data_IF_328037464880
#
_entry.id   IF_328037464880
#
_cell.length_a   1.000
_cell.length_b   1.000
_cell.length_c   1.000
_cell.angle_alpha   90.00
_cell.angle_beta   90.00
_cell.angle_gamma   90.00
#
_symmetry.space_group_name_H-M   'P 1'
#
loop_
_entity.id
_entity.type
_entity.pdbx_description
1 polymer ?
#
# COMPACT_ATOMS: atom_id res chain seq x y z
N UNK A 1 17.51 0.77 -9.61
CA UNK A 1 17.93 1.96 -9.45
C UNK A 1 17.94 2.57 -8.20
N UNK A 2 17.09 2.30 -7.45
CA UNK A 2 17.39 2.77 -6.06
C UNK A 2 18.56 1.86 -5.30
N UNK A 3 18.88 1.26 -5.03
CA UNK A 3 19.90 0.47 -4.85
C UNK A 3 21.31 0.68 -5.19
N UNK A 4 21.53 1.45 -6.72
CA UNK A 4 22.63 2.32 -7.27
C UNK A 4 22.70 3.46 -6.32
N UNK A 5 21.62 4.42 -6.29
CA UNK A 5 21.51 5.17 -5.10
C UNK A 5 22.26 5.66 -4.26
N UNK A 6 21.83 4.58 -3.21
CA UNK A 6 22.01 4.60 -2.18
C UNK A 6 23.55 4.10 -1.33
N UNK A 7 24.16 3.12 -2.41
CA UNK A 7 25.35 2.79 -2.55
C UNK A 7 25.89 3.85 -2.36
N UNK A 8 27.23 4.03 -1.31
CA UNK A 8 28.39 5.30 -1.07
C UNK A 8 27.66 6.60 -0.58
N UNK A 9 26.22 6.45 -0.37
CA UNK A 9 25.80 7.77 0.55
C UNK A 9 26.42 7.55 1.94
N UNK A 10 26.87 8.68 1.93
CA UNK A 10 27.29 8.90 3.31
C UNK A 10 26.20 9.15 4.55
N UNK A 11 26.66 9.22 5.99
CA UNK A 11 25.64 9.27 7.31
C UNK A 11 25.45 10.58 7.11
N UNK A 12 26.60 11.79 6.94
CA UNK A 12 26.14 13.17 6.64
C UNK A 12 24.59 13.23 5.98
N UNK A 13 23.96 12.84 4.96
CA UNK A 13 22.84 13.06 4.45
C UNK A 13 21.84 13.02 5.52
N UNK A 14 21.84 12.04 6.41
CA UNK A 14 20.23 12.12 7.24
C UNK A 14 21.50 11.55 8.63
N UNK A 15 21.81 12.59 9.66
CA UNK A 15 22.67 12.22 10.94
C UNK A 15 22.24 12.01 11.86
N UNK A 16 20.46 12.54 11.71
CA UNK A 16 19.33 12.06 12.80
C UNK A 16 19.41 10.68 12.60
N UNK A 17 19.22 9.57 11.69
CA UNK A 17 18.86 8.67 10.75
C UNK A 17 19.66 7.81 11.71
N UNK A 18 21.37 8.41 10.87
CA UNK A 18 22.61 7.14 11.12
C UNK A 18 23.62 7.76 11.48
N UNK A 19 23.51 8.81 12.16
CA UNK A 19 24.95 8.93 13.14
C UNK A 19 24.23 9.09 14.24
N UNK A 20 23.36 9.49 15.08
CA UNK A 20 22.43 9.80 16.20
C UNK A 20 21.28 9.04 16.42
N UNK A 21 20.91 7.94 15.65
CA UNK A 21 20.17 6.97 15.71
C UNK A 21 20.51 6.07 16.60
N UNK A 22 18.88 5.12 17.29
CA UNK A 22 19.46 4.24 18.16
C UNK A 22 20.06 3.05 17.67
N UNK A 23 19.95 2.54 16.02
CA UNK A 23 20.06 1.43 15.85
C UNK A 23 21.77 1.34 14.47
N UNK A 24 21.79 2.56 13.88
CA UNK A 24 23.01 2.80 13.30
C UNK A 24 24.20 3.22 13.60
N UNK A 25 24.21 4.38 14.13
CA UNK A 25 25.33 5.36 15.02
C UNK A 25 26.60 5.01 14.50
N UNK A 26 26.66 5.53 12.79
CA UNK A 26 27.73 5.71 11.88
C UNK A 26 28.53 6.82 12.39
N UNK A 27 29.58 6.55 12.07
CA UNK A 27 30.42 7.96 12.05
C UNK A 27 30.16 9.17 11.33
N UNK A 28 30.99 10.03 11.29
CA UNK A 28 30.36 11.49 10.07
C UNK A 28 31.20 10.93 8.99
N UNK A 29 30.85 10.99 8.24
CA UNK A 29 31.63 10.69 7.07
C UNK A 29 31.53 9.24 6.29
N UNK A 30 31.01 8.07 7.17
CA UNK A 30 30.89 6.67 6.83
C UNK A 30 29.82 6.85 6.17
N UNK A 31 30.12 5.54 4.83
CA UNK A 31 28.97 4.95 4.01
C UNK A 31 28.05 4.23 4.92
N UNK A 32 26.57 4.51 4.39
CA UNK A 32 25.70 3.59 4.63
C UNK A 32 25.20 1.94 4.25
N UNK A 33 26.60 1.82 3.89
CA UNK A 33 26.71 0.44 2.73
C UNK A 33 26.57 -0.96 3.88
N UNK A 34 27.04 -0.52 4.81
CA UNK A 34 27.07 -1.66 5.99
C UNK A 34 25.83 -2.31 6.47
N UNK A 35 24.61 -1.10 6.72
CA UNK A 35 23.53 -1.24 6.62
C UNK A 35 22.45 -1.65 5.61
N UNK A 36 23.49 -1.85 4.46
CA UNK A 36 22.14 -2.49 3.25
C UNK A 36 22.87 -3.69 2.71
N UNK A 37 23.97 -4.45 3.45
CA UNK A 37 23.79 -6.02 3.28
C UNK A 37 23.72 -6.51 4.48
N UNK A 38 23.98 -8.25 4.37
CA UNK A 38 23.74 -9.19 4.76
C UNK A 38 22.16 -9.25 5.81
N UNK A 39 21.11 -8.90 5.37
CA UNK A 39 20.27 -8.34 6.15
C UNK A 39 19.56 -7.91 7.17
N UNK A 40 20.84 -6.88 6.90
CA UNK A 40 20.53 -5.58 8.24
C UNK A 40 19.41 -4.67 8.09
N UNK A 41 19.25 -4.22 6.55
CA UNK A 41 17.78 -3.63 6.21
C UNK A 41 17.17 -4.06 4.98
N UNK A 42 16.10 -3.77 4.67
CA UNK A 42 15.44 -4.46 3.58
C UNK A 42 14.83 -3.01 2.59
N UNK A 43 15.13 -3.61 1.39
CA UNK A 43 14.45 -2.36 0.23
C UNK A 43 13.58 -3.18 -0.15
N UNK A 44 12.26 -1.89 -0.05
CA UNK A 44 10.92 -1.93 -0.27
C UNK A 44 10.50 -2.14 -1.62
N UNK A 45 9.85 -3.40 -2.45
CA UNK A 45 9.73 -3.04 -4.10
C UNK A 45 7.94 -3.11 -3.60
N UNK A 46 7.84 -1.26 -3.69
CA UNK A 46 6.43 -0.63 -3.57
C UNK A 46 5.40 -0.85 -5.01
N UNK A 47 4.16 -1.38 -5.08
CA UNK A 47 3.46 -1.89 -6.17
C UNK A 47 2.19 -0.69 -5.63
N UNK A 48 1.15 -0.56 -6.89
CA UNK A 48 0.42 0.39 -6.69
C UNK A 48 -0.18 0.17 -8.45
N UNK A 49 -2.34 -0.26 -8.17
CA UNK A 49 -2.41 -0.49 -9.52
C UNK A 49 -3.13 -1.79 -9.97
N UNK A 50 -2.87 -2.74 -9.23
CA UNK A 50 -3.02 -4.34 -9.47
C UNK A 50 -4.23 -4.16 -10.20
N UNK A 51 -5.26 -3.82 -9.82
CA UNK A 51 -6.68 -3.29 -9.90
C UNK A 51 -6.32 -2.88 -11.80
N UNK A 52 -5.99 -1.85 -12.09
CA UNK A 52 -6.27 -1.19 -13.67
C UNK A 52 -5.15 -1.77 -14.23
N UNK A 53 -4.57 -2.92 -13.79
CA UNK A 53 -3.29 -3.44 -14.24
C UNK A 53 -4.02 -4.63 -15.19
N UNK A 54 -4.79 -5.35 -14.31
CA UNK A 54 -5.51 -6.74 -14.48
C UNK A 54 -6.75 -6.11 -15.57
N UNK A 55 -7.16 -5.18 -14.79
CA UNK A 55 -8.37 -4.28 -16.35
C UNK A 55 -7.49 -4.62 -17.45
N UNK A 56 -6.35 -4.01 -17.74
CA UNK A 56 -5.70 -3.38 -19.22
C UNK A 56 -4.99 -4.95 -19.66
N UNK A 57 -4.68 -5.88 -19.15
CA UNK A 57 -3.94 -7.41 -19.82
C UNK A 57 -5.34 -8.28 -19.89
N UNK A 58 -6.57 -8.06 -18.75
CA UNK A 58 -7.35 -9.56 -19.07
C UNK A 58 -8.82 -8.80 -19.33
N UNK A 59 -8.90 -7.29 -19.35
CA UNK A 59 -10.12 -6.93 -19.49
C UNK A 59 -11.27 -7.65 -18.24
N UNK A 60 -10.52 -8.00 -17.23
CA UNK A 60 -11.22 -8.05 -16.13
C UNK A 60 -10.64 -7.82 -14.42
N UNK A 61 -11.57 -7.33 -13.26
CA UNK A 61 -11.14 -7.06 -12.28
C UNK A 61 -9.75 -7.72 -11.46
N UNK A 62 -9.23 -7.76 -10.73
CA UNK A 62 -8.80 -8.69 -10.11
C UNK A 62 -9.66 -9.68 -9.18
N UNK A 63 -10.40 -8.94 -8.59
CA UNK A 63 -11.37 -9.39 -7.82
C UNK A 63 -12.50 -10.45 -9.01
N UNK A 64 -12.22 -10.62 -10.20
CA UNK A 64 -12.70 -12.05 -10.68
C UNK A 64 -12.06 -13.38 -10.40
N UNK A 65 -13.09 -14.14 -11.32
CA UNK A 65 -12.83 -15.64 -11.37
C UNK A 65 -11.07 -15.66 -12.33
N UNK A 66 -11.38 -15.00 -12.89
CA UNK A 66 -10.45 -15.18 -14.07
C UNK A 66 -9.24 -14.06 -14.01
N UNK A 67 -9.44 -13.10 -12.62
CA UNK A 67 -7.96 -11.98 -13.12
C UNK A 67 -7.76 -11.96 -11.92
N UNK A 68 -8.49 -12.77 -11.02
CA UNK A 68 -7.75 -12.80 -9.54
C UNK A 68 -6.42 -14.10 -9.95
N UNK A 69 -6.49 -15.10 -10.59
CA UNK A 69 -5.60 -16.25 -10.71
C UNK A 69 -4.15 -15.57 -11.34
N UNK A 70 -4.40 -14.35 -12.28
CA UNK A 70 -3.22 -13.80 -13.12
C UNK A 70 -2.88 -12.93 -12.06
N UNK A 71 -3.69 -11.45 -10.74
CA UNK A 71 -2.66 -10.85 -10.03
C UNK A 71 -1.94 -11.73 -9.17
N UNK A 72 -2.21 -12.70 -8.97
CA UNK A 72 -1.05 -13.65 -7.69
C UNK A 72 -0.19 -14.04 -8.41
N UNK A 73 -0.14 -14.73 -9.88
CA UNK A 73 1.08 -14.44 -10.83
C UNK A 73 1.73 -13.64 -10.94
N UNK A 74 1.04 -12.38 -11.01
CA UNK A 74 2.41 -10.90 -11.00
C UNK A 74 2.96 -11.19 -9.61
N UNK A 75 2.22 -11.14 -8.52
CA UNK A 75 2.38 -10.75 -7.05
C UNK A 75 3.31 -12.26 -6.84
N UNK A 76 3.31 -12.93 -7.12
CA UNK A 76 4.36 -14.16 -6.84
C UNK A 76 5.95 -13.88 -8.21
N UNK A 77 5.47 -13.43 -9.06
CA UNK A 77 6.93 -13.07 -10.30
C UNK A 77 7.75 -11.94 -9.68
N UNK A 78 7.09 -10.69 -8.81
CA UNK A 78 7.77 -10.08 -7.85
C UNK A 78 8.17 -10.13 -6.74
N UNK A 79 7.65 -11.31 -6.02
CA UNK A 79 8.52 -11.94 -4.72
C UNK A 79 9.43 -13.06 -5.70
N UNK A 80 9.32 -13.59 -6.74
CA UNK A 80 10.24 -13.97 -7.40
C UNK A 80 11.77 -13.59 -7.28
N UNK A 81 11.61 -12.24 -8.03
CA UNK A 81 12.19 -10.80 -8.51
C UNK A 81 13.05 -10.41 -7.02
N UNK A 82 12.46 -10.20 -5.66
CA UNK A 82 13.03 -9.83 -4.67
C UNK A 82 14.24 -10.77 -4.33
N UNK A 83 13.82 -12.33 -4.72
CA UNK A 83 14.62 -13.38 -3.85
C UNK A 83 15.59 -13.51 -4.93
N UNK A 84 15.54 -13.39 -6.32
CA UNK A 84 16.87 -13.31 -7.66
C UNK A 84 17.82 -12.16 -7.28
N UNK A 85 17.04 -10.81 -6.77
CA UNK A 85 18.02 -9.56 -6.31
C UNK A 85 18.98 -10.21 -5.10
N UNK A 86 18.04 -10.39 -3.96
CA UNK A 86 18.70 -10.85 -2.80
C UNK A 86 19.71 -11.66 -2.99
N UNK A 87 19.61 -12.97 -3.63
CA UNK A 87 20.62 -13.66 -4.01
C UNK A 87 21.94 -13.13 -4.57
N UNK A 88 21.51 -12.32 -6.03
CA UNK A 88 22.47 -11.64 -6.43
C UNK A 88 23.46 -10.59 -6.03
N UNK A 89 22.86 -9.65 -4.83
CA UNK A 89 23.06 -8.28 -4.30
C UNK A 89 23.45 -8.85 -2.80
N UNK A 90 22.98 -9.85 -2.29
CA UNK A 90 23.44 -10.00 -0.87
C UNK A 90 22.42 -8.94 0.04
N UNK A 91 21.58 -8.33 -0.58
CA UNK A 91 20.54 -7.10 0.29
C UNK A 91 19.15 -8.02 -0.06
N UNK A 92 18.81 -7.18 1.19
CA UNK A 92 17.57 -7.63 1.56
C UNK A 92 16.15 -6.99 0.60
N UNK A 93 15.31 -7.73 0.00
CA UNK A 93 14.08 -7.10 -0.97
C UNK A 93 12.78 -7.63 -0.44
N UNK A 94 11.87 -6.78 -0.34
CA UNK A 94 10.76 -7.37 0.12
C UNK A 94 9.41 -6.48 -0.68
N UNK A 95 8.40 -7.03 -1.14
CA UNK A 95 7.28 -6.71 -1.38
C UNK A 95 6.66 -5.57 -0.95
N UNK A 96 6.08 -4.65 -0.93
CA UNK A 96 5.23 -3.78 -0.23
C UNK A 96 4.24 -3.23 -0.74
N UNK A 97 2.83 -3.61 -0.48
CA UNK A 97 1.72 -3.02 -0.65
C UNK A 97 1.67 -1.41 0.02
N UNK A 98 2.37 -0.61 -0.89
CA UNK A 98 2.74 0.87 -0.56
C UNK A 98 1.29 1.71 -0.23
N UNK A 99 0.89 2.43 0.95
CA UNK A 99 -0.12 3.07 0.97
C UNK A 99 0.25 4.68 -0.26
N UNK A 100 -0.70 4.94 -0.75
CA UNK A 100 -0.10 6.03 -2.11
C UNK A 100 -1.08 6.92 -1.84
N UNK A 101 -1.77 7.73 -0.84
CA UNK A 101 -2.52 8.10 -1.01
C UNK A 101 -2.35 9.85 -1.74
N UNK A 102 -2.10 11.21 -1.72
CA UNK A 102 -1.85 12.00 -2.66
C UNK A 102 -1.18 11.38 -3.74
N UNK A 103 -0.27 10.54 -3.95
CA UNK A 103 0.48 10.27 -4.61
C UNK A 103 -0.56 9.35 -6.02
N UNK A 104 -1.34 8.51 -5.66
CA UNK A 104 -2.36 7.74 -6.55
C UNK A 104 -2.68 8.94 -7.60
N UNK A 105 -3.23 10.40 -7.78
CA UNK A 105 -3.60 11.56 -8.13
C UNK A 105 -2.68 11.59 -9.49
N UNK A 106 -1.33 12.06 -8.67
CA UNK A 106 -0.31 12.59 -9.52
C UNK A 106 -0.21 11.27 -10.41
N UNK A 107 -0.13 9.71 -9.91
CA UNK A 107 0.27 8.55 -11.09
C UNK A 107 -0.75 8.96 -11.73
N UNK A 108 -2.07 8.83 -11.40
CA UNK A 108 -3.23 9.14 -12.32
C UNK A 108 -2.73 10.39 -13.61
N UNK A 109 -2.66 11.20 -13.35
CA UNK A 109 -1.99 12.21 -14.19
C UNK A 109 -1.00 12.13 -15.04
N UNK A 110 -0.02 11.04 -14.62
CA UNK A 110 1.25 10.97 -15.26
C UNK A 110 0.48 10.67 -16.60
N UNK A 111 -0.18 9.03 -15.72
CA UNK A 111 -0.54 8.29 -17.11
C UNK A 111 -1.24 8.64 -18.06
N UNK A 112 -2.11 9.60 -17.55
CA UNK A 112 -3.13 10.62 -18.48
C UNK A 112 -2.42 11.18 -19.69
N UNK A 113 -1.72 11.52 -18.86
CA UNK A 113 -0.66 12.20 -19.92
C UNK A 113 0.38 12.11 -20.65
N UNK A 114 0.99 10.23 -20.51
CA UNK A 114 1.74 9.67 -21.39
C UNK A 114 1.05 8.44 -22.39
N UNK A 115 -0.33 7.95 -21.69
CA UNK A 115 -0.99 7.25 -22.60
C UNK A 115 -2.43 7.30 -23.26
N UNK A 116 -2.91 8.93 -22.61
CA UNK A 116 -4.55 9.10 -23.07
C UNK A 116 -5.33 8.32 -21.74
N UNK A 117 -6.42 8.68 -22.12
CA UNK A 117 -7.84 8.50 -21.36
C UNK A 117 -8.31 6.80 -22.00
N UNK A 118 -7.96 6.14 -20.98
CA UNK A 118 -8.27 4.45 -21.28
C UNK A 118 -9.41 4.16 -20.41
N UNK A 119 -10.32 3.82 -20.64
CA UNK A 119 -11.74 3.23 -19.92
C UNK A 119 -11.29 1.86 -18.82
N UNK A 120 -11.29 2.27 -17.61
CA UNK A 120 -11.20 1.56 -16.52
C UNK A 120 -9.99 1.03 -15.95
N UNK A 121 -8.99 2.15 -16.51
CA UNK A 121 -7.24 2.12 -16.20
C UNK A 121 -7.43 3.58 -16.20
N UNK A 122 -7.20 4.38 -16.94
CA UNK A 122 -6.75 5.78 -16.63
C UNK A 122 -7.53 6.94 -16.52
N UNK A 123 -9.20 6.78 -16.75
CA UNK A 123 -10.10 7.35 -17.02
C UNK A 123 -10.95 8.13 -15.50
N UNK A 124 -9.76 7.94 -14.72
CA UNK A 124 -10.25 8.65 -12.86
C UNK A 124 -9.11 9.51 -12.90
N UNK A 125 -9.06 10.14 -11.78
CA UNK A 125 -8.29 10.99 -11.15
C UNK A 125 -7.37 10.15 -10.10
N UNK A 126 -7.26 8.93 -10.09
CA UNK A 126 -6.55 8.00 -8.96
C UNK A 126 -6.05 6.96 -9.55
N UNK A 127 -5.37 5.88 -9.56
CA UNK A 127 -4.90 4.79 -9.77
C UNK A 127 -5.28 3.83 -8.27
N UNK A 128 -5.91 2.90 -8.44
CA UNK A 128 -6.11 2.07 -6.99
C UNK A 128 -4.80 1.90 -6.21
N UNK A 129 -4.76 1.83 -4.89
CA UNK A 129 -3.57 1.21 -4.01
C UNK A 129 -3.14 -0.27 -3.51
N UNK A 130 -2.37 0.02 -3.93
CA UNK A 130 -1.40 -1.51 -4.01
C UNK A 130 -2.56 -2.84 -4.72
N UNK A 131 -3.32 -3.11 -3.84
CA UNK A 131 -4.40 -4.95 -4.69
C UNK A 131 -5.38 -4.61 -4.14
N UNK A 132 -5.53 -3.44 -3.51
CA UNK A 132 -6.98 -3.17 -3.09
C UNK A 132 -7.87 -3.15 -3.71
N UNK A 133 -9.49 -3.69 -3.34
CA UNK A 133 -10.86 -3.77 -4.27
C UNK A 133 -10.88 -2.83 -4.14
N UNK A 134 -11.06 -2.58 -5.54
CA UNK A 134 -12.09 -1.23 -6.47
C UNK A 134 -12.62 -0.39 -5.81
N UNK A 135 -12.59 0.53 -4.91
CA UNK A 135 -14.02 1.64 -4.58
C UNK A 135 -15.34 1.55 -5.01
N UNK A 136 -15.30 1.12 -6.48
CA UNK A 136 -16.80 1.55 -7.13
C UNK A 136 -17.31 -0.58 -7.13
N UNK A 137 -16.26 -1.37 -6.30
CA UNK A 137 -17.16 -2.85 -6.55
C UNK A 137 -17.85 -2.88 -5.39
N UNK A 138 -19.29 -3.53 -5.33
CA UNK A 138 -19.85 -3.59 -4.00
C UNK A 138 -19.28 -5.20 -3.55
N UNK A 139 -18.99 -4.73 -2.87
CA UNK A 139 -18.43 -6.24 -1.81
C UNK A 139 -18.35 -6.19 -0.41
N UNK A 140 -19.22 -7.03 0.75
CA UNK A 140 -19.18 -6.85 1.91
C UNK A 140 -17.54 -7.02 2.58
N UNK A 141 -17.94 -6.15 3.45
CA UNK A 141 -16.54 -6.28 4.87
C UNK A 141 -15.88 -7.56 4.81
N UNK A 142 -16.39 -8.64 4.76
CA UNK A 142 -15.69 -10.33 4.77
C UNK A 142 -14.96 -10.51 3.86
N UNK A 143 -16.18 -10.55 2.87
CA UNK A 143 -15.40 -11.23 1.43
C UNK A 143 -14.11 -9.97 0.82
N UNK A 144 -14.24 -8.82 1.02
CA UNK A 144 -13.17 -7.70 1.52
C UNK A 144 -12.04 -8.72 1.71
N UNK A 145 -12.00 -8.62 2.81
CA UNK A 145 -10.76 -8.93 3.65
C UNK A 145 -10.39 -10.59 3.53
N UNK A 146 -11.25 -11.39 3.11
CA UNK A 146 -10.81 -12.77 2.81
C UNK A 146 -10.33 -12.90 1.57
N UNK A 147 -10.40 -12.14 0.54
CA UNK A 147 -9.73 -11.81 -0.87
C UNK A 147 -8.45 -11.28 -0.98
N UNK A 148 -8.17 -10.16 -0.05
CA UNK A 148 -7.08 -8.95 0.02
C UNK A 148 -6.38 -9.92 0.96
N UNK A 149 -6.41 -10.86 1.76
CA UNK A 149 -5.41 -11.65 2.31
C UNK A 149 -4.61 -12.06 2.22
N UNK A 150 -4.96 -12.97 0.91
CA UNK A 150 -4.22 -14.01 -0.43
C UNK A 150 -2.75 -12.64 -0.89
N UNK A 151 -3.15 -11.64 -1.19
CA UNK A 151 -2.29 -10.78 -1.55
C UNK A 151 -1.12 -10.24 -0.33
N UNK A 152 -1.82 -10.02 0.54
CA UNK A 152 -1.22 -9.80 1.90
C UNK A 152 -0.16 -10.50 2.36
N UNK A 153 -0.20 -11.89 1.72
CA UNK A 153 0.80 -13.05 2.37
C UNK A 153 1.79 -12.77 0.89
N UNK A 154 1.69 -12.18 0.11
CA UNK A 154 2.28 -11.82 -0.94
C UNK A 154 3.26 -10.73 -1.14
N UNK A 155 3.11 -10.01 0.37
CA UNK A 155 3.57 -8.24 0.43
C UNK A 155 4.47 -8.33 1.92
N UNK A 156 5.19 -9.15 2.07
CA UNK A 156 5.82 -9.79 2.92
C UNK A 156 6.57 -8.30 3.48
N UNK A 157 7.05 -7.35 3.22
CA UNK A 157 7.36 -5.79 3.45
C UNK A 157 6.58 -4.79 3.89
N UNK A 158 5.37 -5.48 3.81
CA UNK A 158 4.11 -5.13 4.74
C UNK A 158 3.26 -4.54 4.03
N UNK A 159 1.95 -4.90 4.37
CA UNK A 159 0.04 -3.94 3.35
C UNK A 159 -0.65 -4.16 5.02
N UNK A 160 -1.74 -3.03 4.36
CA UNK A 160 -2.59 -2.82 5.41
C UNK A 160 -3.75 -2.88 4.53
N UNK A 161 -4.92 -3.55 5.09
CA UNK A 161 -6.51 -3.69 4.42
C UNK A 161 -7.29 -2.19 5.44
N UNK A 162 -8.36 -1.98 5.05
CA UNK A 162 -9.02 -0.80 5.02
C UNK A 162 -10.67 -1.30 5.11
N UNK A 163 -11.17 -1.56 5.92
CA UNK A 163 -12.54 -1.92 6.35
C UNK A 163 -13.24 -0.35 7.00
N UNK A 164 -14.33 0.03 6.00
CA UNK A 164 -15.25 1.05 6.63
C UNK A 164 -16.55 0.53 7.31
N UNK A 165 -16.92 0.72 8.68
CA UNK A 165 -17.88 -0.17 9.40
C UNK A 165 -18.82 1.08 9.73
N UNK A 166 -19.99 0.69 9.88
CA UNK A 166 -21.08 2.06 10.13
C UNK A 166 -20.52 1.95 12.19
N UNK A 167 -21.19 3.20 12.75
CA UNK A 167 -20.52 3.14 14.33
C UNK A 167 -21.10 2.29 15.00
N UNK A 168 -20.21 1.32 15.69
CA UNK A 168 -20.08 -0.06 16.57
C UNK A 168 -20.46 0.38 17.90
N UNK A 169 -20.35 1.33 18.45
CA UNK A 169 -20.11 1.36 20.00
C UNK A 169 -21.18 1.32 20.65
N UNK A 170 -22.23 0.89 20.58
CA UNK A 170 -23.88 0.48 20.95
C UNK A 170 -23.54 -0.95 20.58
N UNK A 171 -23.04 -1.57 19.30
CA UNK A 171 -22.82 -3.49 19.39
C UNK A 171 -21.59 -4.04 19.61
N UNK A 172 -20.99 -4.26 20.67
CA UNK A 172 -19.73 -4.68 21.06
C UNK A 172 -19.91 -6.24 20.22
N UNK A 173 -20.49 -6.97 20.30
CA UNK A 173 -20.92 -8.42 20.04
C UNK A 173 -20.22 -8.19 18.21
N UNK A 174 -20.85 -7.44 17.40
CA UNK A 174 -20.05 -7.00 16.21
C UNK A 174 -18.76 -6.36 15.93
N UNK A 175 -18.48 -5.89 17.25
CA UNK A 175 -16.74 -5.65 16.67
C UNK A 175 -16.36 -6.79 17.12
N UNK A 176 -16.41 -7.90 18.16
CA UNK A 176 -15.89 -8.75 17.97
C UNK A 176 -15.63 -9.68 17.28
N UNK A 177 -16.73 -10.16 16.38
CA UNK A 177 -17.12 -11.15 15.23
C UNK A 177 -16.15 -9.99 14.27
N UNK A 178 -16.25 -9.09 14.13
CA UNK A 178 -15.24 -8.61 13.02
C UNK A 178 -13.69 -9.30 13.04
N UNK A 179 -13.56 -8.30 14.81
CA UNK A 179 -11.95 -8.74 14.90
C UNK A 179 -11.90 -9.95 15.24
N UNK A 180 -12.12 -10.63 15.20
CA UNK A 180 -12.05 -12.39 15.23
C UNK A 180 -11.97 -13.01 13.68
N UNK A 181 -12.83 -12.84 12.62
CA UNK A 181 -12.77 -12.67 11.67
C UNK A 181 -11.46 -12.31 10.71
N UNK A 182 -10.74 -10.94 11.18
CA UNK A 182 -9.32 -10.52 10.99
C UNK A 182 -8.60 -10.92 11.63
N UNK A 183 -8.60 -11.62 12.90
CA UNK A 183 -7.68 -12.35 13.24
C UNK A 183 -7.04 -14.36 12.43
N UNK A 184 -8.64 -14.51 12.10
CA UNK A 184 -8.57 -15.85 11.84
C UNK A 184 -8.18 -16.19 10.05
N UNK A 185 -8.22 -14.92 9.27
CA UNK A 185 -8.25 -15.02 7.78
C UNK A 185 -6.84 -13.78 7.19
N UNK A 186 -7.01 -12.05 8.08
CA UNK A 186 -5.80 -11.45 7.43
C UNK A 186 -4.48 -10.79 8.49
N UNK A 187 -3.91 -10.57 8.00
CA UNK A 187 -2.56 -10.41 8.94
C UNK A 187 -2.63 -9.09 9.43
N UNK A 188 -3.41 -7.92 8.60
CA UNK A 188 -3.42 -6.51 9.02
C UNK A 188 -4.60 -5.82 8.71
N UNK A 189 -5.40 -5.45 9.20
CA UNK A 189 -6.46 -4.47 8.55
C UNK A 189 -6.59 -3.17 9.76
N UNK A 190 -7.49 -2.18 9.24
CA UNK A 190 -8.15 -1.16 10.14
C UNK A 190 -9.27 -0.92 9.63
N UNK A 191 -10.10 -1.10 11.22
CA UNK A 191 -11.18 -0.61 11.04
C UNK A 191 -11.36 0.76 10.96
N UNK A 192 -12.26 1.77 10.06
CA UNK A 192 -12.23 3.37 9.88
C UNK A 192 -14.24 2.84 9.95
N UNK A 193 -14.34 3.75 10.93
CA UNK A 193 -15.88 4.47 11.02
C UNK A 193 -15.94 5.68 9.91
N UNK A 194 -17.18 5.58 9.48
CA UNK A 194 -17.69 7.13 8.67
C UNK A 194 -18.56 7.67 10.21
N UNK A 195 -17.24 8.45 10.76
CA UNK A 195 -17.77 9.84 11.78
C UNK A 195 -16.79 10.27 12.06
N UNK A 196 -17.02 11.75 10.66
CA UNK A 196 -15.78 12.26 10.69
C UNK A 196 -16.46 13.91 11.62
N UNK A 197 -15.32 14.54 12.44
CA UNK A 197 -16.08 15.48 12.92
C UNK A 197 -15.84 16.95 12.40
N UNK A 198 -16.24 17.97 12.24
CA UNK A 198 -15.86 19.16 11.48
C UNK A 198 -15.91 20.26 12.64
N UNK A 199 -14.97 20.42 12.68
CA UNK A 199 -14.06 21.17 14.16
C UNK A 199 -14.86 22.87 13.72
N UNK A 200 -15.07 23.09 12.19
CA UNK A 200 -15.44 24.84 11.95
C UNK A 200 -16.53 24.32 12.62
N UNK A 201 -17.62 23.70 12.12
CA UNK A 201 -19.12 23.66 12.26
C UNK A 201 -20.15 22.33 12.84
N UNK A 202 -18.99 21.80 13.65
CA UNK A 202 -19.74 20.92 14.35
C UNK A 202 -20.59 19.82 13.93
N UNK A 203 -20.44 19.31 12.83
CA UNK A 203 -20.85 18.59 11.91
C UNK A 203 -20.37 17.31 12.04
N UNK A 204 -21.17 16.22 12.93
CA UNK A 204 -20.46 14.71 13.33
C UNK A 204 -21.22 14.00 12.03
N UNK A 205 -20.39 13.33 11.54
CA UNK A 205 -20.80 12.68 10.37
C UNK A 205 -20.00 12.08 9.40
N UNK A 206 -21.04 11.26 8.25
CA UNK A 206 -19.73 11.53 6.88
C UNK A 206 -19.78 12.84 6.31
N UNK A 207 -18.38 13.27 6.11
CA UNK A 207 -18.02 14.29 5.82
C UNK A 207 -17.26 14.45 4.19
N UNK A 208 -18.03 14.36 3.06
CA UNK A 208 -17.61 14.01 1.50
C UNK A 208 -16.88 15.41 1.30
N UNK A 209 -15.84 14.55 0.83
CA UNK A 209 -14.46 15.95 0.71
C UNK A 209 -15.14 16.60 -0.45
N UNK A 210 -15.71 17.60 -0.03
CA UNK A 210 -15.27 18.98 -1.61
C UNK A 210 -14.11 19.25 -0.96
N UNK A 211 -13.74 19.69 -1.66
CA UNK A 211 -12.21 20.33 -1.56
C UNK A 211 -12.46 21.81 -1.53
N UNK A 212 -13.47 22.33 -1.28
CA UNK A 212 -14.27 23.75 -0.20
C UNK A 212 -13.73 23.96 0.79
N UNK A 213 -13.92 23.23 1.97
CA UNK A 213 -13.49 23.09 2.91
C UNK A 213 -11.96 23.04 3.41
N UNK A 214 -11.12 22.38 2.81
CA UNK A 214 -9.84 22.01 2.73
C UNK A 214 -8.91 23.55 2.36
N UNK A 215 -8.66 24.42 3.18
CA UNK A 215 -7.77 25.08 3.45
C UNK A 215 -6.35 24.89 4.44
N UNK A 216 -6.05 23.78 4.09
CA UNK A 216 -4.68 23.72 4.84
C UNK A 216 -3.94 25.30 5.04
N UNK A 217 -3.56 25.27 6.12
CA UNK A 217 -2.89 26.97 6.35
C UNK A 217 -1.31 26.13 6.11
#
# INVERSE_FOLDING_TARGET
>A
QMCIRDRGTISDVAPILWQNGALARLKKGETIDRLLFNGYSTISLGYAGLYEMCVRMTGKSHTSPEGKPFALQVMQKLNDKCAEWKAAENISYSVYGTPMESTTYKFAKSLQKRFGIIPGVTDKNYITNSYHVHVAEEIDAFEKLKFESDFQKLSPGGAISYVEVPNMQNNIPAVLTVMKFIYDNIMYAELNTKSDYCECCGYDGEITVSYTHLTLP
#
